data_IF_070696209932
#
_entry.id   IF_070696209932
#
_cell.length_a   1.000
_cell.length_b   1.000
_cell.length_c   1.000
_cell.angle_alpha   90.00
_cell.angle_beta   90.00
_cell.angle_gamma   90.00
#
_symmetry.space_group_name_H-M   'P 1'
#
loop_
_entity.id
_entity.type
_entity.pdbx_description
1 polymer ?
#
# COMPACT_ATOMS: atom_id res chain seq x y z
N UNK A 1 -55.19 31.05 -33.65
CA UNK A 1 -54.30 31.23 -34.61
C UNK A 1 -53.01 31.52 -33.04
N UNK A 2 -53.43 31.88 -31.89
CA UNK A 2 -52.65 31.83 -30.97
C UNK A 2 -51.93 30.74 -30.54
N UNK A 3 -52.68 29.66 -30.73
CA UNK A 3 -52.17 27.88 -29.84
C UNK A 3 -51.06 27.40 -30.88
N UNK A 4 -51.22 27.42 -31.68
CA UNK A 4 -49.71 27.20 -32.79
C UNK A 4 -48.97 28.26 -32.66
N UNK A 5 -48.73 28.95 -32.20
CA UNK A 5 -47.93 29.93 -31.80
C UNK A 5 -47.12 29.24 -29.98
N UNK A 6 -47.77 28.83 -29.15
CA UNK A 6 -47.50 28.54 -28.09
C UNK A 6 -46.64 26.94 -28.33
N UNK A 7 -47.36 26.18 -28.81
CA UNK A 7 -46.73 24.87 -29.13
C UNK A 7 -45.12 25.20 -30.32
N UNK A 8 -45.43 26.25 -30.68
CA UNK A 8 -43.99 26.18 -31.55
C UNK A 8 -42.69 27.23 -30.55
N UNK A 9 -42.96 27.85 -29.68
CA UNK A 9 -42.41 28.18 -28.77
C UNK A 9 -41.89 27.14 -28.06
N UNK A 10 -42.63 26.10 -27.13
CA UNK A 10 -42.18 25.55 -26.28
C UNK A 10 -41.31 24.28 -26.87
N UNK A 11 -41.80 24.06 -28.52
CA UNK A 11 -40.57 22.78 -29.04
C UNK A 11 -39.32 23.76 -29.16
N UNK A 12 -39.11 24.65 -29.65
CA UNK A 12 -37.85 25.82 -29.37
C UNK A 12 -37.21 25.50 -27.90
N UNK A 13 -38.19 26.20 -27.50
CA UNK A 13 -37.27 25.73 -25.76
C UNK A 13 -37.18 24.14 -25.25
N UNK A 14 -37.94 22.77 -25.81
CA UNK A 14 -37.21 21.35 -25.91
C UNK A 14 -36.25 21.13 -26.58
N UNK A 15 -36.04 21.91 -28.01
CA UNK A 15 -34.67 21.60 -28.74
C UNK A 15 -33.70 22.61 -28.14
N UNK A 16 -34.00 24.00 -27.34
CA UNK A 16 -32.64 24.71 -26.76
C UNK A 16 -32.20 23.60 -25.70
N UNK A 17 -33.00 23.21 -24.87
CA UNK A 17 -32.57 22.11 -23.65
C UNK A 17 -31.90 20.95 -23.63
N UNK A 18 -32.51 20.41 -25.10
CA UNK A 18 -32.15 18.82 -25.62
C UNK A 18 -29.95 19.67 -26.01
N UNK A 19 -30.32 20.54 -26.86
CA UNK A 19 -28.41 21.06 -27.18
C UNK A 19 -27.74 21.26 -25.60
N UNK A 20 -28.00 22.11 -24.85
CA UNK A 20 -27.73 22.18 -23.44
C UNK A 20 -27.68 20.76 -22.78
N UNK A 21 -27.92 20.16 -23.14
CA UNK A 21 -27.74 18.92 -22.76
C UNK A 21 -27.06 17.83 -23.13
N UNK A 22 -27.01 17.80 -24.53
CA UNK A 22 -25.79 17.06 -25.55
C UNK A 22 -24.58 17.68 -25.42
N UNK A 23 -24.59 18.98 -24.81
CA UNK A 23 -22.93 19.71 -25.01
C UNK A 23 -22.77 19.77 -23.73
N UNK A 24 -23.09 19.33 -22.58
CA UNK A 24 -22.89 18.98 -21.19
C UNK A 24 -22.56 17.48 -21.08
N UNK A 25 -23.54 16.53 -21.75
CA UNK A 25 -22.77 15.70 -21.92
C UNK A 25 -21.35 15.22 -22.72
N UNK A 26 -21.18 15.92 -23.63
CA UNK A 26 -20.15 16.14 -24.36
C UNK A 26 -18.82 16.45 -23.35
N UNK A 27 -19.08 17.13 -22.91
CA UNK A 27 -18.15 18.15 -21.62
C UNK A 27 -17.73 17.08 -20.55
N UNK A 28 -18.82 16.42 -19.84
CA UNK A 28 -18.56 15.00 -19.40
C UNK A 28 -17.83 13.99 -19.73
N UNK A 29 -17.95 14.04 -20.97
CA UNK A 29 -17.20 12.87 -21.58
C UNK A 29 -15.68 12.91 -21.88
N UNK A 30 -15.41 14.12 -22.24
CA UNK A 30 -13.83 14.92 -21.99
C UNK A 30 -13.35 14.65 -21.14
N UNK A 31 -14.05 15.22 -20.29
CA UNK A 31 -13.61 14.92 -18.99
C UNK A 31 -12.86 13.58 -18.37
N UNK A 32 -14.22 12.47 -18.83
CA UNK A 32 -13.91 11.22 -18.58
C UNK A 32 -12.26 10.71 -19.41
N UNK A 33 -12.43 10.93 -20.31
CA UNK A 33 -11.41 10.74 -21.48
C UNK A 33 -10.18 11.42 -20.44
N UNK A 34 -9.72 12.34 -20.41
CA UNK A 34 -8.67 13.30 -19.45
C UNK A 34 -8.52 12.49 -18.28
N UNK A 35 -9.71 11.68 -17.60
CA UNK A 35 -9.52 10.95 -16.44
C UNK A 35 -8.26 9.66 -16.47
N UNK A 36 -9.44 9.22 -17.38
CA UNK A 36 -8.49 8.10 -18.27
C UNK A 36 -7.09 8.28 -18.35
N UNK A 37 -6.94 9.00 -19.13
CA UNK A 37 -5.61 8.88 -19.74
C UNK A 37 -4.39 9.91 -18.43
N UNK A 38 -5.04 10.39 -17.25
CA UNK A 38 -4.48 10.38 -16.26
C UNK A 38 -4.58 9.21 -15.40
N UNK A 39 -4.83 8.23 -15.34
CA UNK A 39 -4.80 6.69 -14.48
C UNK A 39 -3.86 6.05 -15.34
N UNK A 40 -3.86 6.13 -16.70
CA UNK A 40 -2.59 4.99 -17.55
C UNK A 40 -1.22 5.99 -17.24
N UNK A 41 -1.09 7.36 -17.11
CA UNK A 41 0.04 7.75 -16.66
C UNK A 41 0.19 7.18 -15.09
N UNK A 42 -0.52 7.31 -14.45
CA UNK A 42 -0.17 7.04 -12.99
C UNK A 42 0.53 5.99 -12.83
N UNK A 43 -0.31 5.07 -13.64
CA UNK A 43 0.34 3.62 -13.97
C UNK A 43 1.44 3.32 -14.50
N UNK A 44 1.80 4.03 -15.10
CA UNK A 44 2.95 4.08 -15.85
C UNK A 44 4.32 4.67 -14.87
N UNK A 45 3.99 5.41 -14.40
CA UNK A 45 4.68 5.97 -13.22
C UNK A 45 4.77 5.38 -11.71
N UNK A 46 3.52 4.49 -11.74
CA UNK A 46 4.21 3.47 -10.64
C UNK A 46 5.37 2.14 -10.92
N UNK A 47 5.04 2.10 -12.49
CA UNK A 47 5.63 1.06 -12.51
C UNK A 47 7.92 1.80 -12.94
N UNK A 48 7.37 2.65 -13.33
CA UNK A 48 8.98 3.55 -12.87
C UNK A 48 9.33 3.43 -11.99
N UNK A 49 8.55 3.98 -10.48
CA UNK A 49 8.97 4.21 -9.52
C UNK A 49 9.65 2.65 -8.95
N UNK A 50 8.44 1.66 -9.39
CA UNK A 50 9.10 0.39 -8.51
C UNK A 50 10.43 -0.15 -9.22
N UNK A 51 10.35 0.15 -10.74
CA UNK A 51 12.06 -0.27 -11.18
C UNK A 51 12.69 0.53 -10.42
N UNK A 52 13.14 1.85 -10.62
CA UNK A 52 14.14 3.13 -9.61
C UNK A 52 14.38 2.16 -8.19
N UNK A 53 12.89 1.45 -7.37
CA UNK A 53 12.97 1.02 -6.57
C UNK A 53 13.81 0.31 -5.98
N UNK A 54 13.82 -0.74 -7.49
CA UNK A 54 14.57 -2.53 -7.06
C UNK A 54 15.83 -1.90 -7.60
N UNK A 55 15.94 -0.52 -8.37
CA UNK A 55 17.53 0.15 -8.50
C UNK A 55 18.10 0.13 -7.55
N UNK A 56 17.48 0.91 -6.55
CA UNK A 56 18.06 2.05 -4.98
C UNK A 56 18.64 0.29 -4.39
N UNK A 57 17.39 -0.58 -4.30
CA UNK A 57 17.60 -1.48 -3.36
C UNK A 57 19.30 -2.51 -3.73
N UNK A 58 19.14 -2.67 -5.05
CA UNK A 58 20.37 -3.09 -5.45
C UNK A 58 21.79 -2.45 -4.94
N UNK A 59 21.87 -1.10 -5.25
CA UNK A 59 22.57 0.19 -4.94
C UNK A 59 22.85 -0.39 -3.39
N UNK A 60 22.10 -0.20 -2.47
CA UNK A 60 22.05 -0.29 -1.24
C UNK A 60 22.71 -1.72 -0.67
N UNK A 61 22.47 -2.73 -1.63
CA UNK A 61 22.93 -4.05 -0.96
C UNK A 61 24.59 -4.42 -1.32
N UNK A 62 24.95 -3.37 -2.75
CA UNK A 62 25.79 -2.91 -3.23
C UNK A 62 27.16 -2.30 -1.87
N UNK A 63 26.31 -1.35 -1.78
CA UNK A 63 27.25 -0.24 -0.61
C UNK A 63 27.40 -1.03 0.68
N UNK A 64 26.31 -1.69 0.79
CA UNK A 64 26.20 -2.80 2.09
C UNK A 64 27.48 -3.87 1.89
N UNK A 65 27.90 -4.67 1.35
CA UNK A 65 29.05 -5.21 0.80
C UNK A 65 30.24 -4.43 0.52
N UNK A 66 30.05 -2.91 0.19
CA UNK A 66 31.54 -2.36 -0.04
C UNK A 66 31.47 -1.97 1.55
N UNK A 67 31.14 -1.68 2.04
CA UNK A 67 30.92 -0.57 3.56
C UNK A 67 31.86 -2.02 4.56
N UNK A 68 30.56 -3.53 4.38
CA UNK A 68 31.55 -4.40 4.78
C UNK A 68 32.53 -4.98 4.00
N UNK A 69 33.19 -4.93 3.60
CA UNK A 69 34.43 -4.64 3.04
C UNK A 69 35.43 -4.15 3.44
N UNK A 70 35.12 -2.64 3.88
CA UNK A 70 36.40 -1.84 4.44
C UNK A 70 37.00 -2.25 6.03
N UNK A 71 36.53 -2.93 6.21
CA UNK A 71 36.91 -4.16 7.63
C UNK A 71 37.71 -4.92 7.23
N UNK A 72 37.95 -5.26 5.59
CA UNK A 72 38.25 -6.26 4.96
C UNK A 72 39.21 -6.66 3.75
N UNK A 73 40.11 -5.54 3.27
CA UNK A 73 40.70 -4.72 2.21
C UNK A 73 42.14 -4.36 2.85
N UNK A 74 42.70 -5.47 3.31
CA UNK A 74 43.85 -6.19 2.61
C UNK A 74 43.71 -7.58 2.08
N UNK A 75 43.08 -7.70 0.88
CA UNK A 75 43.32 -8.27 0.01
C UNK A 75 42.45 -8.30 -1.53
N UNK A 76 43.34 -8.27 -2.34
CA UNK A 76 42.42 -8.53 -4.28
C UNK A 76 41.23 -8.28 -4.45
N UNK A 77 41.88 -7.46 -5.90
CA UNK A 77 41.02 -7.37 -7.27
C UNK A 77 41.48 -8.66 -7.93
N UNK A 78 40.05 -9.48 -7.43
CA UNK A 78 40.39 -10.74 -8.49
C UNK A 78 39.27 -10.67 -9.57
N UNK A 79 39.34 -10.46 -10.75
CA UNK A 79 39.11 -10.53 -11.79
C UNK A 79 38.32 -11.75 -12.41
N UNK A 80 37.36 -11.74 -12.49
CA UNK A 80 36.14 -12.75 -13.09
C UNK A 80 37.30 -13.69 -14.28
N UNK A 81 37.71 -14.85 -13.79
CA UNK A 81 37.89 -16.40 -14.46
C UNK A 81 37.83 -17.39 -14.12
N UNK A 82 36.59 -18.13 -14.43
CA UNK A 82 36.17 -19.57 -15.08
C UNK A 82 36.33 -20.13 -13.82
N UNK A 83 35.83 -21.91 -13.52
CA UNK A 83 36.02 -22.14 -12.46
C UNK A 83 36.75 -24.03 -12.65
N UNK A 84 37.17 -23.99 -11.56
CA UNK A 84 37.68 -25.70 -11.45
C UNK A 84 38.63 -25.89 -9.84
N UNK A 85 37.86 -26.59 -9.00
CA UNK A 85 38.04 -27.82 -8.26
C UNK A 85 38.72 -28.12 -7.34
N UNK A 86 38.70 -28.50 -6.43
CA UNK A 86 39.88 -29.58 -5.24
C UNK A 86 41.08 -28.60 -4.49
N UNK A 87 41.31 -28.99 -3.23
CA UNK A 87 40.93 -29.64 -2.52
C UNK A 87 41.77 -29.31 -1.06
N UNK A 88 41.05 -29.51 0.18
CA UNK A 88 41.70 -30.19 1.49
C UNK A 88 42.00 -28.81 2.70
N UNK A 89 41.06 -29.14 3.50
CA UNK A 89 41.33 -29.00 5.18
C UNK A 89 42.38 -28.50 5.91
N UNK A 90 41.83 -27.44 6.75
CA UNK A 90 42.40 -27.73 8.16
C UNK A 90 41.59 -27.11 9.18
N UNK A 91 40.90 -27.52 9.82
CA UNK A 91 40.42 -26.92 11.41
C UNK A 91 42.02 -27.16 12.22
N UNK A 92 41.52 -26.36 13.05
CA UNK A 92 42.15 -26.06 14.60
C UNK A 92 41.62 -24.56 15.23
N UNK A 93 40.82 -24.23 16.32
CA UNK A 93 39.75 -25.10 16.94
C UNK A 93 39.44 -23.33 18.41
N UNK A 94 37.99 -23.70 18.80
CA UNK A 94 38.08 -22.52 19.83
C UNK A 94 38.42 -23.16 21.22
N UNK A 95 38.59 -22.48 22.16
CA UNK A 95 36.77 -21.76 23.07
C UNK A 95 37.25 -20.50 23.60
N UNK A 96 36.13 -19.98 23.91
CA UNK A 96 35.08 -19.58 25.02
C UNK A 96 34.19 -18.50 25.05
N UNK A 97 32.63 -19.10 25.18
CA UNK A 97 32.07 -18.54 25.05
C UNK A 97 31.87 -18.07 27.36
N UNK A 98 30.94 -16.63 27.24
CA UNK A 98 29.25 -16.52 27.11
C UNK A 98 28.63 -16.27 27.01
N UNK A 99 27.80 -16.05 26.46
CA UNK A 99 26.59 -14.95 26.37
C UNK A 99 25.76 -14.62 27.58
N UNK A 100 25.55 -13.50 27.61
CA UNK A 100 24.04 -12.56 28.90
C UNK A 100 22.77 -12.48 27.63
N UNK A 101 22.29 -13.01 27.97
CA UNK A 101 20.79 -12.53 27.47
C UNK A 101 20.22 -11.35 28.42
N UNK A 102 19.75 -10.62 27.25
CA UNK A 102 18.80 -9.44 28.03
C UNK A 102 17.96 -8.28 26.80
N UNK A 103 17.10 -9.27 27.11
CA UNK A 103 15.11 -8.52 26.85
C UNK A 103 15.59 -7.11 26.27
N UNK A 104 14.79 -7.08 25.52
CA UNK A 104 13.72 -6.01 25.22
C UNK A 104 14.00 -4.14 25.33
N UNK A 105 14.10 -3.51 24.20
CA UNK A 105 13.81 -2.34 23.99
C UNK A 105 14.08 -1.62 22.50
N UNK A 106 13.09 -0.97 21.71
CA UNK A 106 11.62 -0.15 21.75
C UNK A 106 11.46 -0.18 20.75
N UNK A 107 10.09 -0.43 20.17
CA UNK A 107 9.40 -0.14 19.17
C UNK A 107 8.94 1.27 19.08
N UNK A 108 9.99 2.28 19.00
CA UNK A 108 9.49 3.80 18.25
C UNK A 108 8.54 4.42 17.39
N UNK A 109 7.12 4.22 17.84
CA UNK A 109 5.88 5.28 17.45
C UNK A 109 5.29 5.70 18.54
N UNK A 110 4.61 6.85 18.32
CA UNK A 110 4.00 7.55 19.45
C UNK A 110 2.37 7.11 19.68
N UNK A 111 2.40 6.63 20.64
CA UNK A 111 1.36 6.22 21.39
C UNK A 111 0.78 7.38 21.50
N UNK A 112 -0.52 7.26 21.40
CA UNK A 112 -1.59 8.15 21.98
C UNK A 112 -2.40 7.36 22.74
N UNK A 113 -1.80 7.61 23.95
CA UNK A 113 -2.27 6.57 25.19
C UNK A 113 -3.55 7.68 25.36
N UNK A 114 -4.77 6.67 25.62
CA UNK A 114 -6.00 7.14 26.27
C UNK A 114 -7.35 6.77 25.22
N UNK A 115 -7.45 5.45 24.67
CA UNK A 115 -8.81 4.62 24.08
C UNK A 115 -8.51 3.79 25.16
N UNK A 116 -10.20 3.88 25.90
CA UNK A 116 -10.53 2.20 26.58
C UNK A 116 -10.67 1.11 25.84
N UNK A 117 -10.85 -0.12 25.86
CA UNK A 117 -11.20 -1.40 25.36
C UNK A 117 -12.68 -1.10 24.59
N UNK A 118 -13.26 -0.66 25.77
CA UNK A 118 -15.18 -0.39 25.08
C UNK A 118 -15.01 0.33 23.83
N UNK A 119 -14.45 1.62 23.34
CA UNK A 119 -14.28 2.51 22.69
C UNK A 119 -14.27 1.80 21.21
N UNK A 120 -13.21 0.73 20.98
CA UNK A 120 -13.12 0.02 20.23
C UNK A 120 -14.10 -0.86 19.68
N UNK A 121 -14.90 -1.56 20.53
CA UNK A 121 -15.82 -2.62 20.51
C UNK A 121 -17.14 -1.92 19.92
N UNK A 122 -17.58 -0.29 20.17
CA UNK A 122 -18.31 -0.15 19.52
C UNK A 122 -18.38 0.33 17.71
N UNK A 123 -16.95 0.61 18.01
CA UNK A 123 -16.64 1.52 16.39
C UNK A 123 -16.58 0.28 15.75
N UNK A 124 -16.09 -0.97 16.09
CA UNK A 124 -16.39 -1.97 15.01
C UNK A 124 -18.01 -2.50 14.36
N UNK A 125 -18.45 -1.89 15.66
CA UNK A 125 -20.15 -2.32 14.95
C UNK A 125 -20.74 -1.41 14.12
N UNK A 126 -19.97 0.19 14.19
CA UNK A 126 -20.21 0.59 13.13
C UNK A 126 -19.63 1.25 11.64
N UNK A 127 -18.36 -0.19 11.62
CA UNK A 127 -17.69 0.12 10.42
C UNK A 127 -18.67 -0.41 9.11
N UNK A 128 -18.16 0.19 7.98
CA UNK A 128 -18.85 -0.36 6.90
C UNK A 128 -18.75 -1.77 6.17
N UNK A 129 -19.54 -2.10 5.22
CA UNK A 129 -19.32 -2.94 4.43
C UNK A 129 -17.31 -3.43 3.84
N UNK A 130 -17.17 -2.28 3.77
CA UNK A 130 -15.66 -2.49 2.88
C UNK A 130 -14.54 -2.07 4.05
N UNK A 131 -15.05 -1.74 5.04
CA UNK A 131 -13.89 -1.85 5.82
C UNK A 131 -13.65 -3.04 6.67
N UNK A 132 -15.06 -3.90 7.15
CA UNK A 132 -15.15 -4.79 7.40
C UNK A 132 -14.54 -5.94 6.44
N UNK A 133 -14.96 -5.92 5.15
CA UNK A 133 -13.68 -6.80 4.14
C UNK A 133 -12.28 -6.38 4.52
N UNK A 134 -11.87 -5.35 4.43
CA UNK A 134 -10.52 -4.60 4.44
C UNK A 134 -9.54 -5.24 5.48
N UNK A 135 -10.31 -5.87 7.01
CA UNK A 135 -9.89 -6.34 7.90
C UNK A 135 -10.26 -7.77 7.88
N UNK A 136 -11.19 -8.39 7.14
CA UNK A 136 -11.13 -9.86 7.17
C UNK A 136 -9.75 -10.47 6.54
N UNK A 137 -9.69 -9.28 4.89
CA UNK A 137 -8.78 -10.02 4.24
C UNK A 137 -7.29 -9.94 4.58
N UNK A 138 -6.82 -8.88 5.59
CA UNK A 138 -5.72 -8.68 6.57
C UNK A 138 -6.01 -9.79 7.56
N UNK A 139 -7.03 -9.96 8.29
CA UNK A 139 -6.94 -11.31 9.32
C UNK A 139 -6.57 -12.47 8.93
N UNK A 140 -7.05 -12.80 7.58
CA UNK A 140 -6.64 -14.29 6.82
C UNK A 140 -5.42 -14.24 6.27
N UNK A 141 -4.93 -12.92 5.56
CA UNK A 141 -3.34 -12.75 4.75
C UNK A 141 -2.49 -11.52 5.23
N UNK A 142 -2.06 -12.07 6.45
CA UNK A 142 -1.00 -10.80 7.23
C UNK A 142 -0.08 -10.58 6.33
N UNK A 143 0.47 -11.23 5.50
CA UNK A 143 1.63 -11.05 4.17
C UNK A 143 1.03 -9.93 3.24
N UNK A 144 -0.27 -9.70 2.88
CA UNK A 144 -0.40 -8.78 2.11
C UNK A 144 0.11 -7.41 2.68
N UNK A 145 0.65 -6.67 1.33
CA UNK A 145 1.32 -5.21 1.68
C UNK A 145 0.93 -4.04 0.73
N UNK A 146 0.31 -2.88 1.37
CA UNK A 146 0.40 -1.96 0.68
C UNK A 146 -1.27 -1.84 0.21
N UNK A 147 -2.05 -0.60 0.01
CA UNK A 147 -2.95 -0.59 -0.61
C UNK A 147 -3.63 -1.36 -2.23
N UNK A 148 -2.66 -1.15 -3.30
CA UNK A 148 -2.64 -2.18 -4.32
C UNK A 148 -3.02 -3.14 -4.13
N UNK A 149 -2.58 -4.40 -3.17
CA UNK A 149 -2.40 -5.87 -3.59
C UNK A 149 -3.78 -5.81 -2.64
N UNK A 150 -4.64 -5.19 -1.55
CA UNK A 150 -6.04 -4.83 -1.06
C UNK A 150 -6.79 -4.62 -2.50
N UNK A 151 -6.75 -3.47 -2.85
CA UNK A 151 -7.58 -2.77 -3.64
C UNK A 151 -8.05 -3.75 -5.22
N UNK A 152 -6.60 -4.81 -5.57
CA UNK A 152 -7.34 -5.64 -6.47
C UNK A 152 -8.06 -7.10 -6.09
N UNK A 153 -8.13 -7.51 -4.54
CA UNK A 153 -8.85 -8.49 -3.87
C UNK A 153 -10.16 -7.77 -3.27
N UNK A 154 -10.62 -6.45 -2.98
CA UNK A 154 -11.88 -5.57 -2.86
C UNK A 154 -12.59 -5.57 -4.10
N UNK A 155 -11.87 -5.62 -5.15
CA UNK A 155 -12.39 -4.82 -6.14
C UNK A 155 -12.62 -3.25 -6.45
N UNK A 156 -12.29 -2.32 -5.66
CA UNK A 156 -11.99 -0.56 -5.62
C UNK A 156 -10.86 -0.67 -5.70
N UNK A 157 -11.02 0.91 -5.97
CA UNK A 157 -9.55 1.50 -6.41
C UNK A 157 -8.42 1.65 -5.38
N UNK A 158 -7.10 1.84 -5.40
CA UNK A 158 -5.99 1.87 -4.78
C UNK A 158 -5.85 2.89 -3.92
N UNK A 159 -6.82 4.10 -4.19
CA UNK A 159 -7.13 5.14 -3.35
C UNK A 159 -8.02 5.01 -2.46
N UNK A 160 -9.27 4.79 -2.69
CA UNK A 160 -10.15 4.44 -2.39
C UNK A 160 -9.90 3.44 -0.63
N UNK A 161 -8.93 2.35 -1.13
CA UNK A 161 -8.90 1.57 -0.42
C UNK A 161 -7.19 1.97 0.80
N UNK A 162 -6.68 2.82 0.42
CA UNK A 162 -6.05 3.84 0.78
C UNK A 162 -6.16 4.31 1.85
N UNK A 163 -7.64 5.17 1.48
CA UNK A 163 -8.06 6.45 2.08
C UNK A 163 -8.39 5.37 3.12
N UNK A 164 -9.31 4.32 3.10
CA UNK A 164 -9.64 3.47 4.29
C UNK A 164 -8.68 3.38 4.84
N UNK A 165 -7.60 2.42 4.79
CA UNK A 165 -6.39 1.67 5.49
C UNK A 165 -5.67 3.16 6.42
N UNK A 166 -5.72 4.47 5.70
CA UNK A 166 -5.45 5.71 6.77
C UNK A 166 -6.38 6.02 7.69
N UNK A 167 -8.03 5.65 7.41
CA UNK A 167 -8.99 6.11 8.51
C UNK A 167 -8.91 5.48 9.36
N UNK A 168 -8.93 3.75 9.37
CA UNK A 168 -8.78 2.62 10.13
C UNK A 168 -7.58 2.54 10.65
N UNK A 169 -6.44 3.71 10.44
CA UNK A 169 -5.01 3.74 11.46
C UNK A 169 -5.22 4.66 12.82
N UNK A 170 -6.02 5.81 11.50
CA UNK A 170 -6.05 6.58 12.60
C UNK A 170 -7.02 6.30 13.55
N UNK A 171 -7.82 6.08 13.62
CA UNK A 171 -8.72 5.27 14.17
C UNK A 171 -8.27 4.60 15.47
N UNK A 172 -7.26 3.67 15.30
CA UNK A 172 -6.86 2.76 16.06
C UNK A 172 -6.81 1.07 16.17
N UNK A 173 -7.87 1.05 14.93
CA UNK A 173 -8.13 -0.35 14.35
C UNK A 173 -7.12 -0.99 13.69
N UNK A 174 -6.18 -0.26 13.20
CA UNK A 174 -4.84 -1.18 12.46
C UNK A 174 -3.53 -0.49 12.63
N UNK A 175 -2.57 -1.04 12.89
CA UNK A 175 -1.47 -0.96 12.95
C UNK A 175 -0.54 -0.65 11.83
N UNK A 176 0.02 0.36 11.66
CA UNK A 176 0.54 0.73 10.10
C UNK A 176 2.11 0.72 10.32
N UNK A 177 2.35 -0.43 10.11
CA UNK A 177 4.34 -0.28 10.01
C UNK A 177 5.01 0.61 8.65
N UNK A 178 5.49 1.89 9.30
CA UNK A 178 6.12 2.40 8.35
C UNK A 178 7.69 2.46 7.87
N UNK A 179 8.20 0.95 8.58
CA UNK A 179 9.52 0.52 8.27
C UNK A 179 9.77 0.31 6.88
N UNK A 180 9.13 0.00 6.17
CA UNK A 180 9.16 -0.50 5.09
C UNK A 180 8.21 -0.11 4.31
N UNK A 181 8.31 0.65 3.16
CA UNK A 181 7.48 0.52 1.52
C UNK A 181 7.66 -0.60 0.67
N UNK A 182 6.13 -1.29 0.35
CA UNK A 182 4.95 -0.52 0.90
C UNK A 182 4.64 -1.28 2.05
N UNK A 183 3.94 -0.01 2.47
CA UNK A 183 3.59 -0.70 4.45
C UNK A 183 2.65 -0.91 4.58
N UNK A 184 2.97 -2.34 5.91
CA UNK A 184 2.50 -3.44 6.42
C UNK A 184 1.44 -2.54 7.35
N UNK A 185 -0.02 -3.39 7.13
CA UNK A 185 -1.00 -3.13 8.36
C UNK A 185 -1.15 -4.57 8.79
N UNK A 186 -0.90 -3.96 9.89
CA UNK A 186 -1.35 -5.14 11.39
C UNK A 186 -2.82 -5.09 11.93
N UNK A 187 -3.39 -6.21 11.60
CA UNK A 187 -4.54 -6.29 12.70
C UNK A 187 -4.53 -7.01 13.79
N UNK A 188 -4.78 -5.97 15.27
CA UNK A 188 -4.47 -6.06 16.35
C UNK A 188 -5.49 -7.89 16.81
N UNK A 189 -4.58 -8.46 17.46
CA UNK A 189 -5.47 -9.85 18.35
C UNK A 189 -7.05 -9.82 18.45
N UNK A 190 -6.81 -8.33 19.15
CA UNK A 190 -8.45 -8.52 19.41
C UNK A 190 -9.48 -8.25 18.57
N UNK A 191 -9.22 -7.31 17.84
CA UNK A 191 -9.87 -7.16 16.51
C UNK A 191 -10.34 -8.59 15.76
N UNK A 192 -9.34 -9.22 15.52
CA UNK A 192 -9.12 -10.78 14.62
C UNK A 192 -10.27 -11.60 15.28
N UNK A 193 -10.59 -11.36 16.42
CA UNK A 193 -11.30 -11.88 17.07
C UNK A 193 -13.16 -11.78 17.12
N UNK A 194 -13.00 -10.47 17.23
CA UNK A 194 -14.91 -9.73 16.90
C UNK A 194 -15.10 -10.28 14.97
N UNK A 195 -13.98 -10.21 14.26
CA UNK A 195 -14.45 -10.58 12.71
C UNK A 195 -14.31 -11.94 12.50
N UNK A 196 -13.57 -13.13 13.31
CA UNK A 196 -13.52 -14.64 12.96
C UNK A 196 -15.05 -15.13 13.89
N UNK A 197 -15.51 -14.19 14.35
CA UNK A 197 -16.74 -15.34 14.98
C UNK A 197 -18.10 -14.72 14.32
N UNK A 198 -18.49 -14.35 13.77
CA UNK A 198 -19.08 -13.88 12.40
C UNK A 198 -18.98 -14.11 11.41
#
# INVERSE_FOLDING_TARGET
>A
MSEKRREREDMNVIEELYKEIIDYLESINRKFSRIRMLEERLESLEENLSIVSSRIRRIEDLLRDYISGEEGRSRGFTTFTRPRSYSEKMTIEKPKEPIEETKDKKITAPVKEGRTSEDIIDKINTLTETERQIISILAKNPEIRGGTALARRIGKTREHVSRLLKKLADEGILIRDEKSWPYKYIVPEKIKQYIIIE
#
